data_IF_080315858834
#
_entry.id   IF_080315858834
#
_cell.length_a   1.000
_cell.length_b   1.000
_cell.length_c   1.000
_cell.angle_alpha   90.00
_cell.angle_beta   90.00
_cell.angle_gamma   90.00
#
_symmetry.space_group_name_H-M   'P 1'
#
loop_
_entity.id
_entity.type
_entity.pdbx_description
1 polymer ?
#
# COMPACT_ATOMS: atom_id res chain seq x y z
N UNK A 1 18.46 -10.16 13.31
CA UNK A 1 17.93 -11.30 12.24
C UNK A 1 16.41 -9.58 12.27
N UNK A 2 16.21 -9.53 10.75
CA UNK A 2 15.40 -8.82 10.38
C UNK A 2 13.97 -9.41 10.52
N UNK A 3 12.62 -9.16 10.66
CA UNK A 3 11.66 -10.09 10.78
C UNK A 3 10.66 -9.07 10.35
N UNK A 4 9.65 -9.50 9.19
CA UNK A 4 8.41 -8.87 8.82
C UNK A 4 7.35 -9.01 9.84
N UNK A 5 6.93 -7.92 10.09
CA UNK A 5 6.05 -7.65 10.88
C UNK A 5 4.57 -6.82 9.71
N UNK A 6 3.82 -7.81 10.22
CA UNK A 6 2.45 -7.34 9.22
C UNK A 6 1.72 -6.35 10.10
N UNK A 7 1.61 -5.15 9.50
CA UNK A 7 1.27 -3.84 9.93
C UNK A 7 -0.10 -3.22 9.31
N UNK A 8 -0.15 -3.44 7.97
CA UNK A 8 -0.99 -2.91 6.91
C UNK A 8 -1.51 -4.26 6.30
N UNK A 9 -3.05 -4.49 5.89
CA UNK A 9 -3.73 -5.29 5.41
C UNK A 9 -4.31 -4.20 4.23
N UNK A 10 -4.41 -4.77 2.92
CA UNK A 10 -4.96 -3.72 2.33
C UNK A 10 -5.65 -5.32 1.30
N UNK A 11 -7.27 -4.62 0.36
CA UNK A 11 -7.46 -5.04 0.00
C UNK A 11 -8.71 -4.33 -1.04
N UNK A 12 -8.73 -4.89 -2.11
CA UNK A 12 -8.86 -4.12 -3.03
C UNK A 12 -10.14 -4.50 -4.00
N UNK A 13 -11.62 -4.05 -3.45
CA UNK A 13 -12.63 -4.58 -3.79
C UNK A 13 -13.32 -3.85 -4.77
N UNK A 14 -13.98 -4.69 -5.86
CA UNK A 14 -14.98 -3.90 -6.80
C UNK A 14 -15.96 -2.80 -6.67
N UNK A 15 -15.80 -2.71 -5.23
CA UNK A 15 -17.35 -1.67 -4.92
C UNK A 15 -16.85 -0.98 -3.92
N UNK A 16 -15.58 -0.53 -3.45
CA UNK A 16 -14.87 0.24 -2.42
C UNK A 16 -16.14 0.53 -1.25
N UNK A 17 -17.19 1.43 -1.74
CA UNK A 17 -18.12 2.40 -1.07
C UNK A 17 -19.12 0.86 -0.40
N UNK A 18 -19.44 -0.02 -0.74
CA UNK A 18 -20.29 -1.10 -0.50
C UNK A 18 -19.67 -1.75 0.44
N UNK A 19 -18.22 -2.34 0.34
CA UNK A 19 -17.28 -3.16 0.90
C UNK A 19 -17.28 -1.83 2.47
N UNK A 20 -17.21 -0.65 2.62
CA UNK A 20 -16.79 -0.24 3.36
C UNK A 20 -18.23 -0.04 4.15
N UNK A 21 -19.47 0.10 3.62
CA UNK A 21 -20.53 0.06 4.06
C UNK A 21 -21.08 -1.16 5.06
N UNK A 22 -20.75 -2.12 4.69
CA UNK A 22 -20.58 -3.44 4.97
C UNK A 22 -19.90 -3.53 6.55
N UNK A 23 -18.29 -3.53 6.23
CA UNK A 23 -17.59 -3.44 7.08
C UNK A 23 -18.29 -2.27 8.69
N UNK A 24 -18.94 -1.39 7.73
CA UNK A 24 -19.55 -0.42 8.99
C UNK A 24 -20.02 -1.32 9.98
N UNK A 25 -21.02 -1.64 9.29
CA UNK A 25 -22.46 -2.76 9.89
C UNK A 25 -21.68 -3.98 10.83
N UNK A 26 -20.46 -4.06 10.79
CA UNK A 26 -19.77 -5.06 11.31
C UNK A 26 -18.85 -4.80 12.23
N UNK A 27 -19.18 -2.93 12.60
CA UNK A 27 -17.88 -2.62 13.85
C UNK A 27 -16.87 -1.73 13.72
N UNK A 28 -16.66 -1.49 12.47
CA UNK A 28 -15.29 -0.61 11.63
C UNK A 28 -16.13 0.83 11.55
N UNK A 29 -16.11 1.61 12.49
CA UNK A 29 -17.17 2.79 12.28
C UNK A 29 -16.18 4.12 11.71
N UNK A 30 -15.03 3.79 12.37
CA UNK A 30 -14.04 5.36 12.26
C UNK A 30 -12.98 5.22 10.94
N UNK A 31 -13.55 5.62 9.99
CA UNK A 31 -12.69 5.60 8.59
C UNK A 31 -11.73 7.05 8.54
N UNK A 32 -10.66 6.59 8.02
CA UNK A 32 -9.95 8.04 7.63
C UNK A 32 -9.46 7.78 6.24
N UNK A 33 -10.27 8.83 5.48
CA UNK A 33 -10.15 9.27 4.42
C UNK A 33 -8.81 9.81 3.56
N UNK A 34 -8.41 9.14 2.55
CA UNK A 34 -7.25 9.79 1.98
C UNK A 34 -7.62 9.65 0.29
N UNK A 35 -7.27 11.03 -0.43
CA UNK A 35 -6.88 11.02 -2.01
C UNK A 35 -5.09 11.65 -1.42
N UNK A 36 -4.30 9.89 -2.42
CA UNK A 36 -3.23 10.32 -2.58
C UNK A 36 -2.36 10.42 -4.08
N UNK A 37 -1.57 11.03 -4.57
CA UNK A 37 -0.83 10.80 -5.77
C UNK A 37 0.78 10.77 -5.71
N UNK A 38 1.03 9.62 -6.14
CA UNK A 38 1.99 8.73 -5.99
C UNK A 38 3.13 8.93 -7.71
N UNK A 39 4.29 9.31 -7.71
CA UNK A 39 4.88 9.34 -8.28
C UNK A 39 6.34 8.59 -7.86
N UNK A 40 6.70 7.82 -9.42
CA UNK A 40 8.26 6.95 -9.02
C UNK A 40 8.00 5.87 -10.11
N UNK A 41 8.53 4.49 -9.97
CA UNK A 41 8.80 3.30 -10.93
C UNK A 41 7.78 2.23 -10.74
N UNK A 42 7.27 1.83 -11.84
CA UNK A 42 6.98 0.39 -12.19
C UNK A 42 7.68 -1.12 -12.94
N UNK A 43 8.88 -1.29 -12.57
CA UNK A 43 10.00 -2.19 -13.33
C UNK A 43 10.71 -1.01 -13.86
N UNK A 44 11.21 -0.10 -13.20
CA UNK A 44 11.70 0.72 -13.59
C UNK A 44 11.29 1.77 -14.69
N UNK A 45 9.95 1.75 -15.56
CA UNK A 45 9.38 2.76 -15.65
C UNK A 45 8.63 3.96 -15.11
N UNK A 46 8.96 4.59 -15.19
CA UNK A 46 8.00 6.31 -14.81
C UNK A 46 6.99 6.33 -14.91
N UNK A 47 6.11 6.25 -13.91
CA UNK A 47 5.07 6.33 -13.60
C UNK A 47 4.48 7.28 -12.58
N UNK A 48 2.96 8.06 -13.03
CA UNK A 48 2.50 8.64 -11.75
C UNK A 48 0.82 7.69 -11.54
N UNK A 49 0.56 8.10 -10.34
CA UNK A 49 -0.97 7.35 -10.19
C UNK A 49 -1.89 8.06 -8.93
N UNK A 50 -2.66 7.89 -9.01
CA UNK A 50 -3.62 8.60 -7.70
C UNK A 50 -4.81 7.50 -7.30
N UNK A 51 -4.86 7.60 -6.18
CA UNK A 51 -5.54 6.51 -5.59
C UNK A 51 -6.73 7.25 -4.49
N UNK A 52 -7.80 6.66 -4.36
CA UNK A 52 -8.57 7.01 -3.19
C UNK A 52 -7.97 5.57 -2.20
N UNK A 53 -7.66 5.90 -0.72
CA UNK A 53 -7.63 5.48 0.40
C UNK A 53 -8.24 5.60 1.44
N UNK A 54 -9.19 4.47 2.07
CA UNK A 54 -9.86 4.74 3.03
C UNK A 54 -9.32 3.24 4.46
N UNK A 55 -8.77 4.26 5.39
CA UNK A 55 -7.99 3.26 6.94
C UNK A 55 -8.87 3.24 7.58
N UNK A 56 -9.24 1.99 8.19
CA UNK A 56 -9.43 1.85 9.62
C UNK A 56 -8.60 0.89 10.62
N UNK A 57 -8.67 1.17 11.94
CA UNK A 57 -7.75 0.67 12.78
C UNK A 57 -8.82 -0.37 13.69
N UNK A 58 -10.09 -0.56 13.81
CA UNK A 58 -10.46 -1.51 14.49
C UNK A 58 -10.91 -2.66 14.41
N UNK A 59 -10.54 -3.00 13.06
CA UNK A 59 -10.93 -4.42 12.53
C UNK A 59 -9.63 -5.53 13.16
N UNK A 60 -8.31 -5.44 13.17
CA UNK A 60 -7.40 -5.94 13.11
C UNK A 60 -6.52 -5.40 14.73
N UNK A 61 -7.04 -5.26 15.60
CA UNK A 61 -6.63 -4.99 16.95
C UNK A 61 -5.78 -3.86 16.84
N UNK A 62 -5.93 -3.10 16.46
CA UNK A 62 -4.81 -1.50 15.86
C UNK A 62 -3.90 -1.92 14.50
N UNK A 63 -4.32 -2.54 13.98
CA UNK A 63 -3.68 -2.86 13.00
C UNK A 63 -3.92 -1.90 12.00
N UNK A 64 -3.28 -1.44 11.01
CA UNK A 64 -3.84 -0.52 9.60
C UNK A 64 -4.50 -1.52 8.79
N UNK A 65 -5.70 -1.37 8.25
CA UNK A 65 -6.84 -1.87 7.23
C UNK A 65 -7.13 -1.07 6.09
N UNK A 66 -6.95 -1.22 4.85
CA UNK A 66 -6.57 -0.30 3.77
C UNK A 66 -7.65 -0.85 3.12
N UNK A 67 -8.42 -0.09 2.47
CA UNK A 67 -9.61 -0.36 1.19
C UNK A 67 -8.53 1.02 -0.16
N UNK A 68 -8.28 0.09 -0.93
CA UNK A 68 -8.14 0.52 -2.13
C UNK A 68 -8.77 0.86 -3.31
N UNK A 69 -8.68 2.35 -3.90
CA UNK A 69 -9.52 2.30 -5.07
C UNK A 69 -8.61 3.00 -6.18
N UNK A 70 -7.75 2.79 -6.76
CA UNK A 70 -6.97 3.32 -7.95
C UNK A 70 -8.21 3.98 -8.67
N UNK A 71 -7.85 5.22 -9.04
CA UNK A 71 -8.50 6.44 -9.79
C UNK A 71 -8.04 6.32 -11.39
N UNK A 72 -6.72 6.59 -11.09
CA UNK A 72 -5.97 7.02 -12.43
C UNK A 72 -4.16 6.35 -12.60
N UNK A 73 -3.69 6.53 -13.53
CA UNK A 73 -2.43 5.73 -13.78
C UNK A 73 -2.22 4.63 -13.76
N UNK A 74 -0.54 3.92 -13.69
CA UNK A 74 -0.33 3.02 -13.66
C UNK A 74 0.38 2.76 -12.54
N UNK A 75 -0.01 1.35 -12.02
CA UNK A 75 0.21 0.88 -10.96
C UNK A 75 0.71 -0.60 -11.09
N UNK A 76 1.59 -1.20 -9.91
CA UNK A 76 1.67 -2.33 -10.27
C UNK A 76 0.77 -3.13 -9.18
N UNK A 77 0.15 -2.78 -8.37
CA UNK A 77 -1.23 -3.25 -7.33
C UNK A 77 -2.19 -3.48 -8.58
N UNK A 78 -2.80 -2.40 -9.52
CA UNK A 78 -3.77 -2.29 -10.31
C UNK A 78 -3.35 -3.22 -11.08
N UNK A 79 -2.19 -3.27 -11.98
CA UNK A 79 -1.83 -4.21 -13.17
C UNK A 79 -2.61 -6.14 -12.82
N UNK A 80 -1.87 -6.03 -11.20
CA UNK A 80 -2.26 -7.56 -10.56
C UNK A 80 -3.80 -7.65 -10.10
N UNK A 81 -4.68 -6.70 -10.15
CA UNK A 81 -5.90 -6.59 -10.08
C UNK A 81 -7.10 -6.77 -11.36
N UNK A 82 -6.06 -6.14 -12.79
CA UNK A 82 -6.40 -6.44 -13.93
C UNK A 82 -6.48 -7.83 -14.00
N UNK A 83 -5.09 -8.43 -14.16
CA UNK A 83 -5.09 -9.87 -13.89
C UNK A 83 -5.53 -10.64 -13.48
N UNK A 84 -5.46 -10.80 -12.29
CA UNK A 84 -6.09 -11.72 -11.26
C UNK A 84 -7.41 -11.55 -10.57
N UNK A 85 -8.40 -10.20 -11.01
CA UNK A 85 -9.35 -9.78 -10.81
C UNK A 85 -9.62 -8.97 -9.18
N UNK A 86 -10.41 -8.09 -9.66
CA UNK A 86 -10.91 -7.51 -8.25
C UNK A 86 -11.36 -8.00 -7.15
N UNK A 87 -11.86 -7.94 -6.02
CA UNK A 87 -12.15 -8.30 -4.81
C UNK A 87 -10.72 -9.34 -4.34
N UNK A 88 -9.62 -8.98 -3.79
CA UNK A 88 -8.41 -9.59 -3.67
C UNK A 88 -7.99 -8.92 -2.37
N UNK A 89 -7.38 -9.54 -1.72
CA UNK A 89 -5.89 -8.98 -1.23
C UNK A 89 -4.70 -8.36 -1.59
N UNK A 90 -4.74 -7.29 -1.78
CA UNK A 90 -3.40 -6.43 -2.67
C UNK A 90 -2.42 -6.53 -1.79
N UNK A 91 -2.07 -6.44 -0.29
CA UNK A 91 -0.72 -6.47 -0.01
C UNK A 91 -0.57 -6.35 1.17
N UNK A 92 0.36 -6.89 1.95
CA UNK A 92 0.67 -6.90 3.07
C UNK A 92 1.71 -5.80 3.70
N UNK A 93 1.82 -5.26 4.56
CA UNK A 93 2.12 -3.61 4.78
C UNK A 93 3.36 -3.97 5.96
N UNK A 94 4.35 -3.08 5.96
CA UNK A 94 5.11 -3.30 7.30
C UNK A 94 6.13 -1.80 7.00
N UNK A 95 5.70 -0.91 8.22
CA UNK A 95 6.60 0.31 8.21
C UNK A 95 8.11 0.15 8.54
N UNK A 96 8.81 0.66 8.05
CA UNK A 96 10.43 0.28 8.11
C UNK A 96 10.85 1.94 8.62
N UNK A 97 12.46 1.72 8.88
CA UNK A 97 13.11 3.23 8.05
C UNK A 97 14.05 2.93 6.82
N UNK A 98 14.51 3.61 6.22
CA UNK A 98 15.51 3.91 5.42
C UNK A 98 16.91 3.20 5.32
N UNK A 99 16.92 2.51 6.27
CA UNK A 99 18.38 1.27 6.67
C UNK A 99 17.71 0.20 6.91
N UNK A 100 16.72 -0.19 7.39
CA UNK A 100 16.19 -1.38 7.26
C UNK A 100 15.45 -2.11 5.67
N UNK A 101 15.09 -0.98 5.21
CA UNK A 101 14.40 -0.85 3.76
C UNK A 101 15.79 -0.85 2.65
N UNK A 102 17.36 -0.48 3.13
CA UNK A 102 18.33 -1.21 2.15
C UNK A 102 18.39 -2.97 3.10
N UNK A 103 18.36 -3.01 3.96
CA UNK A 103 18.69 -4.54 4.47
C UNK A 103 17.75 -5.56 3.63
N UNK A 104 16.26 -5.13 3.71
CA UNK A 104 15.04 -5.71 2.45
C UNK A 104 15.67 -5.62 1.35
N UNK A 105 15.83 -4.91 0.71
CA UNK A 105 16.43 -4.62 -0.82
C UNK A 105 17.97 -6.05 -1.15
N UNK A 106 18.70 -5.98 -0.27
CA UNK A 106 19.92 -7.01 -0.21
C UNK A 106 18.49 -8.46 -0.25
N UNK A 107 18.02 -8.31 0.58
CA UNK A 107 17.55 -10.15 0.91
C UNK A 107 16.80 -10.21 0.17
N UNK A 108 15.92 -9.33 -0.66
CA UNK A 108 15.32 -10.01 -1.62
C UNK A 108 15.83 -9.93 -3.25
N UNK A 109 16.98 -8.92 -3.78
CA UNK A 109 17.58 -9.15 -4.42
C UNK A 109 18.80 -10.47 -4.27
N UNK A 110 19.62 -11.42 -3.63
CA UNK A 110 19.81 -12.12 -3.11
C UNK A 110 18.88 -13.80 -3.28
N UNK A 111 17.41 -13.48 -3.55
CA UNK A 111 16.20 -14.38 -4.21
C UNK A 111 16.11 -13.90 -5.57
N UNK A 112 16.49 -13.21 -6.17
CA UNK A 112 15.95 -13.17 -7.22
C UNK A 112 14.62 -12.44 -7.37
N UNK A 113 14.25 -11.72 -6.42
CA UNK A 113 12.80 -11.04 -5.93
C UNK A 113 13.23 -9.53 -6.54
N UNK A 114 12.64 -9.29 -7.29
CA UNK A 114 12.34 -7.79 -8.26
C UNK A 114 11.44 -6.41 -7.29
N UNK A 115 12.05 -5.21 -7.45
CA UNK A 115 11.36 -4.48 -6.78
C UNK A 115 10.23 -4.37 -8.01
N UNK A 116 9.23 -4.03 -7.88
CA UNK A 116 7.86 -4.42 -8.84
C UNK A 116 7.57 -3.08 -8.81
N UNK A 117 7.44 -1.81 -8.03
CA UNK A 117 7.09 -0.66 -7.57
C UNK A 117 7.43 -0.07 -6.54
N UNK A 118 8.25 1.09 -6.79
CA UNK A 118 8.80 2.35 -5.93
C UNK A 118 8.30 3.87 -6.69
N UNK A 119 7.03 4.07 -5.19
CA UNK A 119 6.77 5.26 -5.80
C UNK A 119 6.63 5.94 -4.54
N UNK A 120 7.45 7.87 -4.51
CA UNK A 120 6.86 8.48 -3.29
C UNK A 120 5.49 9.28 -3.42
N UNK A 121 5.12 9.05 -2.40
CA UNK A 121 3.11 9.20 -1.81
C UNK A 121 3.17 10.50 -1.37
N UNK A 122 2.13 11.19 -2.14
CA UNK A 122 1.69 12.45 -1.39
C UNK A 122 0.50 12.44 -0.81
N UNK A 123 -0.23 12.79 0.36
CA UNK A 123 -1.29 13.04 1.03
C UNK A 123 -1.79 14.53 0.82
N UNK A 124 -3.17 14.26 -0.29
CA UNK A 124 -3.92 15.17 -0.41
C UNK A 124 -5.30 16.06 0.31
N UNK A 125 -5.91 15.12 0.60
CA UNK A 125 -6.50 15.17 1.27
C UNK A 125 -6.68 14.91 2.82
N UNK A 126 -6.28 14.17 3.31
CA UNK A 126 -6.43 13.86 5.34
C UNK A 126 -5.37 15.32 5.55
N UNK A 127 -6.31 15.71 6.27
CA UNK A 127 -5.32 16.76 7.38
C UNK A 127 -4.67 16.65 8.20
N UNK A 128 -4.17 15.55 8.59
CA UNK A 128 -3.81 15.40 9.22
C UNK A 128 -1.98 15.28 9.33
N UNK A 129 -1.74 14.85 7.57
CA UNK A 129 -0.35 14.22 7.05
C UNK A 129 -0.59 15.26 5.69
N UNK A 130 -1.87 15.73 5.12
CA UNK A 130 -1.07 16.24 3.62
C UNK A 130 -0.34 17.63 4.14
N UNK A 131 0.51 17.84 2.96
CA UNK A 131 1.92 18.99 3.35
C UNK A 131 2.76 18.44 4.18
N UNK A 132 2.81 17.78 5.55
CA UNK A 132 3.71 17.62 6.21
C UNK A 132 4.69 16.09 6.52
N UNK A 133 4.05 15.37 5.48
CA UNK A 133 4.60 13.85 5.09
C UNK A 133 4.58 13.02 4.09
N UNK A 134 5.16 12.80 3.57
CA UNK A 134 5.40 11.88 2.25
C UNK A 134 5.73 10.42 2.48
N UNK A 135 5.54 9.64 1.88
CA UNK A 135 5.62 8.30 1.69
C UNK A 135 6.21 7.53 1.05
N UNK A 136 7.52 6.93 0.62
CA UNK A 136 8.46 5.97 0.09
C UNK A 136 7.67 4.55 0.46
N UNK A 137 6.91 3.84 -0.93
CA UNK A 137 6.33 3.05 -0.79
C UNK A 137 7.28 1.97 -1.78
N UNK A 138 7.58 0.89 -1.69
CA UNK A 138 8.04 0.09 -1.95
C UNK A 138 7.71 -1.54 -1.75
N UNK A 139 6.94 -1.95 -3.08
CA UNK A 139 6.45 -3.27 -3.31
C UNK A 139 7.42 -4.21 -4.10
N UNK A 140 7.60 -5.00 -3.27
CA UNK A 140 8.31 -6.68 -3.70
C UNK A 140 7.38 -7.40 -4.79
N UNK A 141 7.99 -8.06 -5.55
CA UNK A 141 7.14 -8.91 -6.68
C UNK A 141 6.85 -10.54 -5.48
N UNK A 142 6.41 -10.33 -4.85
CA UNK A 142 6.01 -11.59 -3.67
C UNK A 142 4.83 -12.67 -4.04
N UNK A 143 4.01 -11.77 -5.24
CA UNK A 143 2.62 -12.69 -5.12
C UNK A 143 2.59 -14.31 -5.87
N UNK A 144 3.74 -14.49 -7.01
CA UNK A 144 3.62 -15.23 -7.49
C UNK A 144 4.45 -16.48 -6.47
N UNK A 145 5.16 -16.24 -5.21
CA UNK A 145 5.54 -17.22 -4.09
C UNK A 145 4.53 -17.43 -2.50
N UNK A 146 3.84 -15.80 -2.68
CA UNK A 146 3.08 -15.73 -1.66
C UNK A 146 1.61 -16.27 -2.00
N UNK A 147 1.12 -15.70 -2.79
CA UNK A 147 -0.45 -15.77 -3.24
C UNK A 147 -0.86 -13.76 -2.90
N UNK A 148 0.17 -13.15 -2.72
CA UNK A 148 0.29 -11.40 -2.26
C UNK A 148 1.33 -10.57 -2.16
N UNK A 149 1.30 -9.34 -2.32
CA UNK A 149 2.37 -8.42 -2.52
C UNK A 149 2.49 -7.95 -0.95
N UNK A 150 4.35 -8.15 -0.74
CA UNK A 150 5.48 -7.79 0.09
C UNK A 150 5.14 -5.96 -0.09
N UNK A 151 4.58 -4.82 0.70
CA UNK A 151 5.02 -3.78 0.73
C UNK A 151 5.46 -2.95 2.03
N UNK A 152 6.88 -2.29 1.71
CA UNK A 152 7.68 -1.68 2.49
C UNK A 152 6.88 0.30 2.62
N UNK A 153 6.89 0.12 3.39
CA UNK A 153 6.38 1.62 3.98
C UNK A 153 7.92 2.53 4.80
N UNK A 154 8.00 3.45 4.23
CA UNK A 154 9.17 4.73 5.08
C UNK A 154 8.16 5.88 4.82
N UNK A 155 8.50 6.47 6.18
CA UNK A 155 7.54 7.70 6.61
C UNK A 155 8.44 8.49 6.58
N UNK A 156 8.16 9.85 5.42
CA UNK A 156 9.27 10.82 5.44
C UNK A 156 8.59 12.06 5.55
N UNK A 157 9.00 12.98 6.78
CA UNK A 157 8.38 13.81 7.53
C UNK A 157 9.17 15.65 6.26
N UNK A 158 7.91 16.29 6.36
CA UNK A 158 8.15 17.01 5.76
C UNK A 158 8.77 18.28 6.78
N UNK A 159 10.00 19.02 6.56
CA UNK A 159 10.12 20.35 6.99
C UNK A 159 9.51 21.46 7.09
#
# INVERSE_FOLDING_TARGET
MMEFKIEQIAICPMDPDRAKKLLKEMGAVDWVEDHVVATGEVFGIKVTNEANLSFNYDLFGGKEFEILDYTEGNNWLGQNMLTHGKNCVSHLGMHCTSEELISWRKFFEERDIAVAQEVLTDSHTNPVIAGKRSYNYVIFDTRYILGVDLKFIVRINKE
#
